data_IF_924866799672
#
_entry.id   IF_924866799672
#
_cell.length_a   1.000
_cell.length_b   1.000
_cell.length_c   1.000
_cell.angle_alpha   90.00
_cell.angle_beta   90.00
_cell.angle_gamma   90.00
#
_symmetry.space_group_name_H-M   'P 1'
#
loop_
_entity.id
_entity.type
_entity.pdbx_description
1 polymer ?
#
# COMPACT_ATOMS: atom_id res chain seq x y z
N UNK A 1 7.95 -31.01 13.59
CA UNK A 1 8.65 -30.65 12.17
C UNK A 1 8.57 -29.03 12.36
N UNK A 2 9.46 -28.45 11.64
CA UNK A 2 9.94 -26.70 11.54
C UNK A 2 8.58 -26.40 10.43
N UNK A 3 8.02 -25.73 10.57
CA UNK A 3 7.15 -25.13 10.12
C UNK A 3 7.57 -24.45 8.87
N UNK A 4 7.20 -25.45 7.60
CA UNK A 4 7.50 -24.81 6.44
C UNK A 4 5.97 -23.98 5.49
N UNK A 5 6.53 -23.36 4.93
CA UNK A 5 4.95 -22.45 3.86
C UNK A 5 5.66 -22.37 2.99
N UNK A 6 5.49 -22.71 1.85
CA UNK A 6 5.70 -22.40 -0.36
C UNK A 6 4.69 -20.82 -0.17
N UNK A 7 5.65 -20.20 -0.59
CA UNK A 7 4.87 -18.76 -1.71
C UNK A 7 5.07 -19.09 -2.72
N UNK A 8 3.98 -18.66 -3.72
CA UNK A 8 4.08 -18.74 -5.37
C UNK A 8 4.24 -17.61 -5.30
N UNK A 9 4.63 -16.85 -6.46
CA UNK A 9 4.19 -15.43 -7.18
C UNK A 9 5.80 -15.03 -7.72
N UNK A 10 5.88 -13.42 -8.25
CA UNK A 10 6.45 -12.76 -8.81
C UNK A 10 7.73 -12.41 -8.25
N UNK A 11 8.73 -12.80 -9.13
CA UNK A 11 10.25 -11.46 -8.45
C UNK A 11 10.81 -10.77 -9.40
N UNK A 12 10.48 -9.08 -9.41
CA UNK A 12 10.53 -8.52 -10.43
C UNK A 12 12.06 -7.53 -9.94
N UNK A 13 12.47 -6.83 -10.68
CA UNK A 13 12.95 -5.78 -10.55
C UNK A 13 11.89 -4.72 -10.11
N UNK A 14 12.54 -3.58 -9.32
CA UNK A 14 11.70 -2.61 -8.98
C UNK A 14 12.83 -1.14 -9.23
N UNK A 15 12.25 -0.01 -9.86
CA UNK A 15 12.88 0.95 -9.46
C UNK A 15 11.96 2.20 -9.16
N UNK A 16 12.42 3.07 -8.30
CA UNK A 16 11.69 4.01 -8.28
C UNK A 16 12.53 5.84 -8.01
N UNK A 17 12.13 6.55 -9.18
CA UNK A 17 12.79 7.33 -9.06
C UNK A 17 12.86 8.74 -8.52
N UNK A 18 11.74 9.19 -7.37
CA UNK A 18 11.88 9.78 -6.34
C UNK A 18 10.64 9.26 -5.41
N UNK A 19 11.18 8.90 -3.92
CA UNK A 19 12.79 8.67 -3.94
C UNK A 19 13.28 7.57 -4.90
N UNK A 20 15.00 8.02 -5.15
CA UNK A 20 15.77 7.04 -6.16
C UNK A 20 15.91 6.00 -5.11
N UNK A 21 15.48 4.72 -5.80
CA UNK A 21 15.64 2.89 -4.63
C UNK A 21 15.59 2.31 -5.88
N UNK A 22 16.17 1.40 -6.05
CA UNK A 22 16.60 -0.04 -7.11
C UNK A 22 16.90 -1.19 -6.21
N UNK A 23 15.27 -2.18 -6.35
CA UNK A 23 15.64 -3.08 -5.18
C UNK A 23 15.29 -4.81 -6.85
N UNK A 24 15.82 -5.58 -5.58
CA UNK A 24 15.37 -6.70 -6.67
C UNK A 24 14.44 -7.76 -5.51
N UNK A 25 13.23 -7.13 -5.79
CA UNK A 25 12.29 -8.07 -4.58
C UNK A 25 10.75 -8.80 -5.94
N UNK A 26 9.76 -7.69 -5.79
CA UNK A 26 8.96 -8.40 -6.24
C UNK A 26 7.74 -9.24 -5.03
N UNK A 27 6.41 -9.21 -5.13
CA UNK A 27 5.52 -9.29 -4.27
C UNK A 27 5.67 -10.72 -3.40
N UNK A 28 6.56 -11.71 -4.29
CA UNK A 28 6.60 -13.12 -3.56
C UNK A 28 8.36 -12.83 -3.01
N UNK A 29 9.33 -12.49 -3.25
CA UNK A 29 10.71 -12.08 -3.16
C UNK A 29 10.54 -11.11 -1.53
N UNK A 30 9.80 -10.32 -1.80
CA UNK A 30 9.88 -9.86 -0.22
C UNK A 30 9.20 -10.30 0.44
N UNK A 31 7.67 -11.12 0.63
CA UNK A 31 7.55 -12.49 1.25
C UNK A 31 8.24 -13.18 2.01
N UNK A 32 9.06 -13.65 1.04
CA UNK A 32 9.92 -14.49 1.55
C UNK A 32 11.11 -14.12 2.57
N UNK A 33 11.79 -12.60 1.93
CA UNK A 33 12.52 -12.38 3.10
C UNK A 33 12.07 -12.10 4.22
N UNK A 34 11.09 -11.29 4.42
CA UNK A 34 10.31 -11.21 5.53
C UNK A 34 10.03 -12.52 6.22
N UNK A 35 9.21 -13.29 6.03
CA UNK A 35 9.07 -14.90 6.49
C UNK A 35 10.08 -15.38 6.69
N UNK A 36 11.03 -15.41 6.13
CA UNK A 36 12.12 -16.79 6.67
C UNK A 36 13.12 -15.86 7.99
N UNK A 37 13.21 -14.30 7.77
CA UNK A 37 13.84 -13.46 8.34
C UNK A 37 12.94 -14.03 10.01
N UNK A 38 11.93 -14.45 10.05
CA UNK A 38 11.20 -14.54 11.21
C UNK A 38 11.43 -16.08 11.47
N UNK A 39 12.32 -16.62 10.83
CA UNK A 39 12.74 -18.37 11.56
C UNK A 39 11.43 -18.90 10.84
N UNK A 40 10.39 -19.57 9.88
CA UNK A 40 10.02 -19.51 9.40
C UNK A 40 10.77 -20.51 7.74
N UNK A 41 10.54 -21.60 8.05
CA UNK A 41 11.59 -22.47 6.62
C UNK A 41 10.72 -22.19 5.22
N UNK A 42 11.63 -21.63 4.60
CA UNK A 42 10.45 -20.86 2.87
C UNK A 42 10.99 -21.07 1.88
N UNK A 43 10.32 -22.19 1.52
CA UNK A 43 10.00 -22.45 -0.36
C UNK A 43 9.58 -21.40 -1.42
N UNK A 44 10.24 -21.10 -2.45
CA UNK A 44 9.58 -19.55 -2.97
C UNK A 44 9.75 -20.02 -4.53
N UNK A 45 8.72 -19.96 -5.16
CA UNK A 45 8.37 -20.57 -6.27
C UNK A 45 7.93 -19.70 -7.37
N UNK A 46 8.67 -19.36 -8.43
CA UNK A 46 8.95 -18.29 -8.98
C UNK A 46 8.94 -18.14 -10.60
N UNK A 47 9.23 -17.59 -11.17
CA UNK A 47 9.38 -17.13 -12.79
C UNK A 47 10.95 -16.36 -12.81
N UNK A 48 11.84 -16.33 -13.04
CA UNK A 48 13.21 -15.87 -13.44
C UNK A 48 13.49 -15.64 -14.71
N UNK A 49 13.82 -14.49 -15.93
CA UNK A 49 14.76 -13.82 -16.66
C UNK A 49 15.91 -14.53 -16.25
N UNK A 50 16.82 -14.68 -17.38
CA UNK A 50 18.04 -15.07 -17.29
C UNK A 50 19.18 -13.80 -16.87
N UNK A 51 18.32 -12.39 -16.78
CA UNK A 51 19.24 -11.45 -16.13
C UNK A 51 19.14 -11.27 -15.11
N UNK A 52 17.92 -11.81 -14.30
CA UNK A 52 17.84 -11.85 -12.74
C UNK A 52 18.29 -12.69 -11.94
N UNK A 53 18.34 -14.18 -12.33
CA UNK A 53 18.43 -15.06 -11.76
C UNK A 53 19.58 -14.83 -10.90
N UNK A 54 20.67 -14.93 -11.04
CA UNK A 54 21.61 -14.51 -10.49
C UNK A 54 21.61 -14.20 -9.05
N UNK A 55 21.47 -12.70 -9.13
CA UNK A 55 20.89 -12.04 -8.33
C UNK A 55 19.60 -11.77 -7.32
N UNK A 56 18.58 -12.77 -7.60
CA UNK A 56 17.61 -13.99 -6.95
C UNK A 56 18.23 -15.07 -6.15
N UNK A 57 19.16 -16.02 -6.57
CA UNK A 57 19.83 -16.96 -6.12
C UNK A 57 20.54 -16.31 -4.74
N UNK A 58 21.53 -15.30 -4.94
CA UNK A 58 22.55 -14.40 -4.21
C UNK A 58 21.28 -14.21 -3.31
N UNK A 59 20.24 -13.23 -3.30
CA UNK A 59 19.21 -13.03 -2.20
C UNK A 59 18.47 -14.44 -1.39
N UNK A 60 18.31 -15.50 -2.13
CA UNK A 60 17.97 -16.33 -1.63
C UNK A 60 18.79 -16.57 -0.32
N UNK A 61 20.10 -16.82 -1.05
CA UNK A 61 21.47 -17.45 -0.38
C UNK A 61 21.16 -16.34 1.55
N UNK A 62 21.39 -15.20 1.27
CA UNK A 62 21.72 -13.78 1.89
C UNK A 62 20.00 -14.03 2.98
N UNK A 63 18.80 -14.58 2.57
CA UNK A 63 17.90 -14.84 3.64
C UNK A 63 17.58 -15.38 3.81
N UNK A 64 17.97 -16.39 3.62
CA UNK A 64 18.25 -18.28 4.04
C UNK A 64 16.25 -18.47 3.86
N UNK A 65 15.90 -18.53 2.41
CA UNK A 65 14.83 -19.41 1.97
C UNK A 65 15.41 -20.34 0.17
N UNK A 66 14.73 -21.42 0.12
CA UNK A 66 14.78 -22.45 -0.87
C UNK A 66 14.59 -21.68 -2.11
N UNK A 67 15.08 -21.38 -3.31
CA UNK A 67 14.01 -20.95 -4.36
C UNK A 67 14.02 -22.10 -5.22
N UNK A 68 12.79 -21.70 -6.11
CA UNK A 68 12.43 -22.92 -6.84
C UNK A 68 12.19 -22.04 -8.40
N UNK A 69 13.36 -21.76 -8.79
CA UNK A 69 12.94 -21.30 -10.22
C UNK A 69 12.38 -21.83 -11.43
N UNK A 70 11.81 -21.75 -11.84
CA UNK A 70 11.15 -21.51 -13.31
C UNK A 70 11.54 -20.49 -14.59
N UNK A 71 12.47 -21.16 -15.24
CA UNK A 71 13.43 -20.01 -16.20
C UNK A 71 12.21 -19.25 -17.56
N UNK A 72 13.20 -18.03 -17.73
CA UNK A 72 12.18 -17.80 -18.76
C UNK A 72 12.98 -16.48 -19.67
N UNK A 73 12.91 -16.49 -20.30
CA UNK A 73 13.33 -15.11 -21.62
C UNK A 73 13.39 -13.66 -21.21
N UNK A 74 12.55 -13.23 -20.27
CA UNK A 74 12.12 -12.00 -19.88
C UNK A 74 12.48 -11.72 -18.72
N UNK A 75 13.25 -10.96 -18.00
CA UNK A 75 13.20 -9.95 -17.03
C UNK A 75 12.25 -8.98 -16.71
N UNK A 76 11.51 -9.18 -15.41
CA UNK A 76 10.16 -8.02 -15.37
C UNK A 76 10.63 -7.15 -14.66
N UNK A 77 10.57 -5.94 -14.83
CA UNK A 77 10.90 -4.48 -14.01
C UNK A 77 9.46 -3.60 -14.27
N UNK A 78 9.38 -3.06 -12.65
CA UNK A 78 8.42 -2.32 -12.55
C UNK A 78 9.28 -0.85 -12.21
N UNK A 79 8.63 0.20 -12.81
CA UNK A 79 9.46 1.70 -13.05
C UNK A 79 8.40 2.15 -12.05
N UNK A 80 8.84 2.90 -11.25
CA UNK A 80 7.43 4.17 -10.68
C UNK A 80 8.25 5.38 -10.47
N UNK A 81 7.66 6.17 -10.89
CA UNK A 81 7.89 7.76 -10.62
C UNK A 81 8.23 8.34 -9.54
N UNK A 82 7.35 7.83 -7.91
CA UNK A 82 6.78 7.89 -7.00
C UNK A 82 6.19 6.62 -7.01
N UNK A 83 6.14 6.71 -4.87
CA UNK A 83 6.15 5.33 -4.25
C UNK A 83 4.28 5.07 -4.79
N UNK A 84 3.47 6.14 -5.07
CA UNK A 84 2.08 6.22 -5.20
C UNK A 84 1.76 6.07 -6.92
N UNK A 85 2.65 6.52 -7.20
CA UNK A 85 2.08 6.39 -9.09
C UNK A 85 2.48 5.34 -9.77
N UNK A 86 1.41 5.15 -10.53
CA UNK A 86 1.24 4.06 -11.31
C UNK A 86 3.11 3.34 -11.95
N UNK A 87 3.12 2.27 -11.60
CA UNK A 87 4.87 1.91 -12.52
C UNK A 87 4.22 1.41 -14.11
N UNK A 88 5.45 1.75 -14.84
CA UNK A 88 5.84 1.37 -16.00
C UNK A 88 6.41 0.26 -16.07
N UNK A 89 5.68 -1.27 -16.38
CA UNK A 89 5.78 -2.59 -16.70
C UNK A 89 7.06 -2.46 -17.82
N UNK A 90 7.91 -3.46 -17.80
CA UNK A 90 9.21 -3.71 -18.39
C UNK A 90 9.08 -4.99 -18.75
N UNK A 91 9.14 -6.26 -19.53
CA UNK A 91 8.77 -5.70 -21.34
C UNK A 91 7.14 -5.50 -21.19
N UNK A 92 6.74 -4.75 -21.79
CA UNK A 92 5.39 -4.06 -21.62
C UNK A 92 4.32 -5.20 -22.69
N UNK A 93 4.93 -6.30 -23.30
CA UNK A 93 3.60 -6.95 -23.44
C UNK A 93 3.70 -8.24 -22.80
N UNK A 94 2.33 -9.15 -23.16
CA UNK A 94 2.00 -10.15 -22.82
C UNK A 94 3.18 -11.51 -22.36
N UNK A 95 3.74 -11.40 -21.06
CA UNK A 95 4.35 -12.91 -20.70
C UNK A 95 3.57 -14.06 -20.20
N UNK A 96 3.80 -15.22 -20.88
CA UNK A 96 3.26 -16.30 -19.84
C UNK A 96 4.29 -17.59 -20.16
N UNK A 97 4.23 -17.83 -18.87
CA UNK A 97 5.64 -18.95 -18.61
C UNK A 97 4.75 -20.61 -18.28
N UNK A 98 4.90 -21.42 -18.86
CA UNK A 98 5.02 -22.50 -18.32
C UNK A 98 5.35 -23.26 -17.27
N UNK A 99 4.62 -23.25 -16.18
CA UNK A 99 5.06 -23.24 -14.60
C UNK A 99 4.80 -24.90 -14.04
N UNK A 100 5.48 -25.75 -13.22
CA UNK A 100 4.92 -26.65 -12.50
C UNK A 100 3.64 -26.52 -11.41
N UNK A 101 2.57 -27.37 -11.28
CA UNK A 101 1.89 -27.18 -10.49
C UNK A 101 2.72 -27.73 -9.09
N UNK A 102 2.43 -26.52 -7.85
CA UNK A 102 2.83 -26.26 -6.93
C UNK A 102 1.71 -27.29 -5.67
N UNK A 103 2.34 -28.18 -4.91
CA UNK A 103 1.72 -28.52 -3.65
C UNK A 103 2.71 -28.47 -2.66
N UNK A 104 1.69 -28.09 -1.56
CA UNK A 104 2.37 -28.17 -0.52
C UNK A 104 1.26 -27.90 0.87
N UNK A 105 1.18 -28.41 2.37
CA UNK A 105 0.65 -28.41 2.99
C UNK A 105 0.24 -26.68 3.34
N UNK A 106 0.49 -25.40 3.59
CA UNK A 106 0.37 -24.43 3.61
C UNK A 106 1.10 -23.27 2.26
N UNK A 107 0.10 -22.33 2.28
CA UNK A 107 0.89 -21.28 1.29
C UNK A 107 0.58 -19.86 0.98
N UNK A 108 1.35 -19.20 0.67
CA UNK A 108 1.09 -17.68 0.34
C UNK A 108 1.23 -17.57 -1.05
N UNK A 109 0.34 -16.92 -1.62
CA UNK A 109 0.16 -17.25 -3.20
C UNK A 109 -0.17 -15.77 -3.54
N UNK A 110 0.38 -14.84 -4.69
CA UNK A 110 0.53 -13.91 -5.51
C UNK A 110 -0.17 -13.84 -6.38
N UNK A 111 -0.73 -12.98 -7.15
CA UNK A 111 -0.83 -12.99 -8.97
C UNK A 111 0.57 -12.79 -9.72
N UNK A 112 0.52 -13.40 -11.22
CA UNK A 112 2.44 -13.24 -11.39
C UNK A 112 1.89 -12.60 -12.62
N UNK A 113 2.92 -11.54 -13.20
CA UNK A 113 2.98 -11.62 -14.72
C UNK A 113 2.96 -12.26 -15.76
N UNK A 114 3.77 -13.74 -15.36
CA UNK A 114 3.99 -14.57 -16.21
C UNK A 114 3.08 -15.52 -15.99
N UNK A 115 1.81 -14.94 -15.33
CA UNK A 115 0.78 -16.20 -15.20
C UNK A 115 1.13 -16.94 -13.79
N UNK A 116 0.05 -17.42 -13.09
CA UNK A 116 0.28 -18.24 -12.13
C UNK A 116 -0.10 -19.47 -12.35
N UNK A 117 0.57 -20.65 -11.91
CA UNK A 117 0.66 -22.29 -11.59
C UNK A 117 -0.21 -22.25 -10.67
N UNK A 118 -1.08 -23.04 -11.43
CA UNK A 118 -2.09 -24.47 -10.25
C UNK A 118 -1.22 -24.65 -8.84
N UNK A 119 -2.24 -24.55 -7.84
CA UNK A 119 -1.77 -24.38 -6.75
C UNK A 119 -3.01 -25.34 -5.71
N UNK A 120 -2.29 -25.71 -4.75
CA UNK A 120 -3.25 -26.85 -3.88
C UNK A 120 -2.58 -27.17 -2.86
N UNK A 121 -3.65 -26.82 -2.13
CA UNK A 121 -2.96 -26.77 -0.28
C UNK A 121 -4.21 -26.80 0.65
N UNK A 122 -3.77 -26.94 2.02
CA UNK A 122 -4.58 -27.04 2.75
C UNK A 122 -4.98 -25.44 3.11
N UNK A 123 -4.20 -24.74 3.46
CA UNK A 123 -4.28 -23.11 4.23
C UNK A 123 -3.47 -22.48 3.29
N UNK A 124 -4.40 -21.27 2.98
CA UNK A 124 -3.84 -20.52 1.63
C UNK A 124 -4.14 -19.19 1.81
N UNK A 125 -3.45 -18.53 1.77
CA UNK A 125 -3.72 -16.81 1.99
C UNK A 125 -3.13 -16.42 0.37
N UNK A 126 -4.21 -16.23 -0.42
CA UNK A 126 -4.30 -15.49 -1.70
C UNK A 126 -4.48 -13.84 -2.28
N UNK A 127 -3.33 -13.18 -2.37
CA UNK A 127 -3.12 -11.98 -3.24
C UNK A 127 -3.12 -11.82 -4.13
N UNK A 128 -4.42 -10.98 -5.14
CA UNK A 128 -4.62 -11.57 -6.66
C UNK A 128 -3.05 -10.45 -7.23
N UNK A 129 -3.04 -9.48 -7.13
CA UNK A 129 -1.51 -8.57 -7.60
C UNK A 129 -1.70 -8.14 -8.90
N UNK A 130 -2.69 -8.50 -9.45
CA UNK A 130 -3.19 -8.53 -11.38
C UNK A 130 -3.95 -7.01 -11.00
N UNK A 131 -4.27 -5.84 -9.94
CA UNK A 131 -5.16 -4.74 -10.29
C UNK A 131 -6.25 -5.05 -11.02
N UNK A 132 -6.48 -4.76 -12.45
CA UNK A 132 -7.60 -4.76 -13.34
C UNK A 132 -7.82 -6.08 -13.87
N UNK A 133 -6.36 -7.12 -13.68
CA UNK A 133 -6.77 -8.41 -14.31
C UNK A 133 -6.96 -9.45 -13.45
N UNK A 134 -7.63 -8.99 -11.96
CA UNK A 134 -7.68 -9.57 -10.94
C UNK A 134 -8.48 -10.99 -11.58
N UNK A 135 -7.95 -12.38 -10.96
CA UNK A 135 -8.59 -13.00 -10.82
C UNK A 135 -9.21 -14.00 -9.72
N UNK A 136 -10.37 -14.86 -9.31
CA UNK A 136 -11.14 -15.69 -8.34
C UNK A 136 -9.39 -16.22 -8.25
N UNK A 137 -9.35 -16.69 -7.46
CA UNK A 137 -8.03 -18.46 -6.69
C UNK A 137 -8.52 -19.30 -7.77
N UNK A 138 -9.40 -20.03 -7.44
CA UNK A 138 -10.10 -21.07 -8.28
C UNK A 138 -9.99 -21.00 -10.18
N UNK A 139 -9.77 -19.65 -10.82
CA UNK A 139 -9.93 -19.60 -12.30
C UNK A 139 -9.17 -20.39 -13.12
N UNK A 140 -7.52 -21.34 -12.63
CA UNK A 140 -6.90 -21.94 -12.77
C UNK A 140 -6.78 -23.16 -12.43
N UNK A 141 -8.04 -23.49 -11.55
CA UNK A 141 -7.53 -24.97 -10.92
C UNK A 141 -7.18 -25.65 -9.85
N UNK A 142 -6.73 -23.93 -8.97
CA UNK A 142 -6.02 -24.15 -7.60
C UNK A 142 -7.34 -24.36 -6.68
N UNK A 143 -6.49 -25.28 -5.77
CA UNK A 143 -7.88 -25.54 -4.56
C UNK A 143 -7.11 -25.36 -3.32
N UNK A 144 -8.03 -24.98 -2.14
CA UNK A 144 -7.54 -25.06 -0.94
C UNK A 144 -8.94 -25.00 0.05
N UNK A 145 -8.35 -25.85 1.16
CA UNK A 145 -9.31 -26.26 2.37
C UNK A 145 -9.65 -25.13 2.71
N UNK A 146 -9.09 -24.43 3.25
CA UNK A 146 -9.07 -22.61 3.60
C UNK A 146 -8.36 -21.96 3.22
N UNK A 147 -9.04 -20.97 2.90
CA UNK A 147 -8.61 -19.30 1.49
C UNK A 147 -9.47 -18.27 2.23
N UNK A 148 -7.97 -17.55 2.64
CA UNK A 148 -8.01 -16.02 2.71
C UNK A 148 -7.72 -15.51 1.89
N UNK A 149 -8.45 -14.69 1.07
CA UNK A 149 -9.03 -13.50 0.31
C UNK A 149 -7.91 -12.25 0.83
N UNK A 150 -7.23 -11.84 0.15
CA UNK A 150 -6.61 -10.40 0.32
C UNK A 150 -6.23 -9.75 -0.57
N UNK A 151 -7.13 -8.32 -0.44
CA UNK A 151 -6.98 -8.03 -1.59
C UNK A 151 -7.01 -6.20 -1.51
N UNK A 152 -6.15 -5.44 -2.54
CA UNK A 152 -6.85 -4.05 -2.41
C UNK A 152 -8.06 -3.52 -2.73
N UNK A 153 -8.42 -2.46 -2.39
CA UNK A 153 -9.81 -2.00 -2.38
C UNK A 153 -9.84 -1.98 -3.90
N UNK A 154 -9.29 -1.12 -4.94
CA UNK A 154 -9.25 -1.24 -6.32
C UNK A 154 -9.24 -2.86 -6.64
N UNK A 155 -8.85 -3.57 -6.49
CA UNK A 155 -8.89 -4.81 -6.47
C UNK A 155 -10.16 -5.81 -6.56
N UNK A 156 -10.97 -5.55 -5.48
CA UNK A 156 -11.99 -6.00 -4.50
C UNK A 156 -12.83 -5.13 -5.44
N UNK A 157 -12.50 -3.52 -6.06
CA UNK A 157 -14.12 -3.49 -7.09
C UNK A 157 -14.02 -4.17 -8.00
N UNK A 158 -12.56 -4.66 -8.77
CA UNK A 158 -12.56 -5.38 -10.54
C UNK A 158 -13.24 -6.98 -9.74
N UNK A 159 -12.82 -7.36 -8.72
CA UNK A 159 -13.41 -8.74 -8.77
C UNK A 159 -14.97 -8.91 -8.36
N UNK A 160 -15.44 -8.20 -7.67
CA UNK A 160 -16.59 -8.27 -6.99
C UNK A 160 -18.00 -7.05 -8.03
N UNK A 161 -17.28 -6.16 -8.73
CA UNK A 161 -18.23 -4.91 -8.66
C UNK A 161 -18.74 -4.29 -7.89
N UNK A 162 -18.33 -4.03 -6.12
CA UNK A 162 -18.97 -3.89 -5.17
C UNK A 162 -18.47 -2.40 -5.46
N UNK A 163 -18.87 -0.99 -4.27
CA UNK A 163 -17.81 -0.07 -4.14
C UNK A 163 -17.10 -0.07 -2.80
N UNK A 164 -18.28 -0.51 -2.03
CA UNK A 164 -18.12 -0.33 -0.33
C UNK A 164 -17.17 -1.85 0.40
N UNK A 165 -16.42 -1.32 0.62
CA UNK A 165 -15.23 -2.06 1.42
C UNK A 165 -16.19 -3.83 1.99
N UNK A 166 -17.29 -3.51 2.82
CA UNK A 166 -18.39 -4.28 3.02
C UNK A 166 -18.49 -5.31 2.19
N UNK A 167 -19.10 -4.60 1.35
CA UNK A 167 -19.82 -5.42 -0.31
C UNK A 167 -18.60 -6.28 -0.78
N UNK A 168 -17.58 -5.22 -0.94
CA UNK A 168 -16.67 -6.42 -1.34
C UNK A 168 -16.13 -7.40 -0.41
N UNK A 169 -16.03 -7.23 0.85
CA UNK A 169 -15.56 -8.35 1.96
C UNK A 169 -16.88 -9.18 1.48
N UNK A 170 -17.72 -8.81 1.46
CA UNK A 170 -19.19 -10.08 1.67
C UNK A 170 -18.84 -10.84 0.33
N UNK A 171 -18.71 -10.20 -0.86
CA UNK A 171 -19.20 -11.06 -2.03
C UNK A 171 -17.51 -11.78 -2.35
N UNK A 172 -16.29 -11.71 -1.71
CA UNK A 172 -14.96 -12.90 -1.73
C UNK A 172 -15.00 -13.39 -0.93
N UNK A 173 -15.99 -13.79 -0.13
CA UNK A 173 -16.60 -14.77 1.44
C UNK A 173 -17.56 -15.82 0.66
N UNK A 174 -18.14 -15.49 -0.35
CA UNK A 174 -19.47 -16.30 -1.09
C UNK A 174 -18.54 -17.57 -2.35
N UNK A 175 -17.04 -16.96 -2.12
CA UNK A 175 -15.96 -17.66 -2.69
C UNK A 175 -16.25 -18.92 -1.94
N UNK A 176 -16.67 -20.48 -2.50
CA UNK A 176 -16.54 -22.44 -1.62
C UNK A 176 -15.97 -22.09 -1.08
N UNK A 177 -14.48 -21.80 -0.79
CA UNK A 177 -13.35 -22.06 0.05
C UNK A 177 -13.27 -21.03 0.99
N UNK A 178 -13.46 -19.74 1.12
CA UNK A 178 -12.75 -18.77 1.37
C UNK A 178 -13.51 -18.31 2.93
N UNK A 179 -12.76 -18.34 3.81
CA UNK A 179 -13.01 -18.14 5.29
C UNK A 179 -12.66 -16.98 5.88
N UNK A 180 -12.10 -16.51 5.38
CA UNK A 180 -11.36 -15.09 5.07
C UNK A 180 -11.36 -13.96 4.26
N UNK A 181 -11.95 -12.92 4.22
CA UNK A 181 -11.45 -11.76 3.30
C UNK A 181 -10.99 -10.45 3.95
N UNK A 182 -10.08 -9.98 3.31
CA UNK A 182 -9.53 -8.74 4.15
C UNK A 182 -9.29 -7.72 2.65
N UNK A 183 -9.97 -6.59 2.68
CA UNK A 183 -9.90 -5.42 2.10
C UNK A 183 -8.99 -4.62 2.29
N UNK A 184 -7.53 -4.60 1.90
CA UNK A 184 -6.47 -3.30 2.14
C UNK A 184 -7.55 -1.82 1.52
N UNK A 185 -7.67 -0.75 2.44
CA UNK A 185 -7.90 0.32 2.36
C UNK A 185 -7.03 1.37 2.58
N UNK A 186 -5.92 1.21 2.51
CA UNK A 186 -4.39 2.86 2.18
C UNK A 186 -4.62 3.18 3.86
N UNK A 187 -4.63 4.56 3.99
CA UNK A 187 -4.54 5.30 5.00
C UNK A 187 -6.19 4.69 6.04
N UNK A 188 -6.83 4.05 5.28
CA UNK A 188 -8.26 3.65 6.49
C UNK A 188 -7.48 2.29 7.46
N UNK A 189 -6.40 1.76 6.83
CA UNK A 189 -6.37 0.29 7.24
C UNK A 189 -7.00 -0.86 6.42
N UNK A 190 -7.36 -1.90 6.92
CA UNK A 190 -8.28 -2.96 6.33
C UNK A 190 -9.59 -3.36 7.35
N UNK A 191 -10.61 -3.73 5.62
CA UNK A 191 -11.58 -4.37 6.25
C UNK A 191 -11.53 -5.87 6.79
N UNK A 192 -11.55 -6.79 7.85
CA UNK A 192 -11.33 -7.60 7.99
C UNK A 192 -12.91 -8.43 7.94
N UNK A 193 -13.15 -9.70 7.23
CA UNK A 193 -14.50 -10.52 7.13
C UNK A 193 -14.79 -11.79 7.15
N UNK A 194 -15.22 -12.37 8.46
CA UNK A 194 -15.16 -13.78 8.26
C UNK A 194 -16.80 -14.67 8.23
N UNK A 195 -16.93 -15.50 8.44
CA UNK A 195 -18.16 -16.28 8.01
C UNK A 195 -18.90 -15.60 9.93
N UNK A 196 -18.35 -15.31 10.92
CA UNK A 196 -18.99 -15.34 11.99
C UNK A 196 -19.00 -13.60 12.46
N UNK A 197 -17.82 -12.67 12.09
CA UNK A 197 -17.22 -11.32 12.08
C UNK A 197 -17.27 -10.53 11.00
N UNK A 198 -17.29 -9.03 11.55
CA UNK A 198 -16.47 -8.29 10.63
C UNK A 198 -16.14 -7.12 11.38
N UNK A 199 -14.71 -7.09 11.09
CA UNK A 199 -14.31 -5.74 12.01
C UNK A 199 -12.75 -4.79 10.94
N UNK A 200 -12.48 -3.45 11.53
CA UNK A 200 -11.45 -3.01 10.92
C UNK A 200 -10.41 -3.11 11.66
N UNK A 201 -9.29 -2.71 11.10
CA UNK A 201 -7.75 -2.91 11.34
C UNK A 201 -7.54 -1.55 11.21
N UNK A 202 -7.23 -1.29 12.10
CA UNK A 202 -6.49 0.53 11.98
C UNK A 202 -4.95 0.71 11.50
N UNK A 203 -4.90 1.77 10.62
CA UNK A 203 -3.21 1.49 10.41
C UNK A 203 -2.50 2.14 12.06
N UNK A 204 -1.11 2.21 11.02
CA UNK A 204 -0.41 2.67 12.51
C UNK A 204 0.50 3.57 11.78
N UNK A 205 -0.03 5.29 11.69
CA UNK A 205 0.55 6.17 11.00
C UNK A 205 2.00 6.15 11.35
N UNK A 206 3.15 6.31 10.37
CA UNK A 206 4.31 6.63 10.33
C UNK A 206 4.97 8.00 10.01
N UNK A 207 6.01 8.10 10.23
CA UNK A 207 6.35 9.40 10.07
C UNK A 207 7.24 9.92 8.69
N UNK A 208 7.68 8.55 7.75
CA UNK A 208 7.91 8.23 6.54
C UNK A 208 7.02 7.55 5.99
N UNK A 209 6.85 7.28 4.37
CA UNK A 209 5.73 6.49 3.78
C UNK A 209 6.61 6.00 2.69
N UNK A 210 7.27 4.90 2.52
CA UNK A 210 7.85 3.89 1.41
C UNK A 210 6.77 3.13 1.10
N UNK A 211 5.62 3.46 0.20
CA UNK A 211 4.68 2.49 -0.11
C UNK A 211 4.39 1.21 -0.96
N UNK A 212 6.02 1.10 -1.63
CA UNK A 212 5.90 0.38 -2.53
C UNK A 212 6.17 -1.07 -2.42
N UNK A 213 5.15 -2.22 -2.06
CA UNK A 213 5.11 -3.37 -1.35
C UNK A 213 4.71 -3.53 0.00
N UNK A 214 3.97 -2.47 0.60
CA UNK A 214 3.29 -2.48 1.46
C UNK A 214 2.24 -3.51 1.69
N UNK A 215 1.57 -3.69 0.47
CA UNK A 215 0.94 -4.60 0.30
C UNK A 215 0.94 -5.85 0.65
N UNK A 216 2.19 -6.15 0.17
CA UNK A 216 3.00 -7.49 -0.14
C UNK A 216 3.39 -7.83 1.54
N UNK A 217 4.01 -7.16 2.06
CA UNK A 217 4.30 -7.37 3.41
C UNK A 217 2.94 -7.40 4.38
N UNK A 218 1.50 -6.77 4.45
CA UNK A 218 0.46 -6.96 4.93
C UNK A 218 0.44 -8.76 4.78
N UNK A 219 0.45 -8.83 3.41
CA UNK A 219 -0.22 -10.45 3.03
C UNK A 219 0.95 -11.39 3.94
N UNK A 220 2.45 -11.09 3.74
CA UNK A 220 3.44 -12.10 4.41
C UNK A 220 3.01 -11.79 6.18
N UNK A 221 2.71 -10.31 6.36
CA UNK A 221 2.65 -10.79 8.45
C UNK A 221 1.23 -11.53 8.64
N UNK A 222 0.00 -11.04 7.61
CA UNK A 222 -0.80 -11.91 8.11
C UNK A 222 -0.68 -13.68 7.40
N UNK A 223 -0.08 -13.78 6.36
CA UNK A 223 0.58 -15.60 6.44
C UNK A 223 1.12 -15.87 7.57
N UNK A 224 2.11 -15.07 7.80
CA UNK A 224 3.28 -15.72 9.39
C UNK A 224 2.25 -15.84 10.50
N UNK A 225 1.44 -14.64 10.90
CA UNK A 225 0.47 -14.87 11.94
C UNK A 225 -0.97 -16.08 12.00
N UNK A 226 -1.30 -16.03 10.76
CA UNK A 226 -2.25 -16.83 10.61
C UNK A 226 -2.42 -18.12 10.14
N UNK A 227 -0.77 -18.62 9.60
CA UNK A 227 -1.00 -19.70 9.30
C UNK A 227 0.58 -20.61 10.23
N UNK A 228 1.44 -19.26 10.30
CA UNK A 228 3.13 -20.23 10.84
C UNK A 228 2.78 -19.94 12.30
N UNK A 229 2.12 -18.81 13.08
CA UNK A 229 2.15 -19.06 14.21
C UNK A 229 0.42 -19.13 14.50
N UNK A 230 -0.65 -19.78 13.80
CA UNK A 230 -1.61 -20.01 14.31
C UNK A 230 -2.78 -19.20 15.05
N UNK A 231 -2.44 -17.59 14.82
CA UNK A 231 -2.89 -16.61 15.52
C UNK A 231 -4.27 -16.82 15.07
N UNK A 232 -5.21 -16.22 15.72
CA UNK A 232 -6.88 -15.38 15.51
C UNK A 232 -6.50 -15.03 14.11
N UNK A 233 -7.65 -14.92 13.36
CA UNK A 233 -7.92 -14.04 11.78
C UNK A 233 -7.31 -12.31 12.67
N UNK A 234 -8.17 -11.52 14.15
CA UNK A 234 -8.21 -10.73 14.64
C UNK A 234 -6.94 -9.98 14.70
N UNK A 235 -6.13 -11.20 15.51
CA UNK A 235 -4.33 -10.93 15.68
C UNK A 235 -3.61 -10.89 14.79
N UNK A 236 -3.81 -11.87 13.52
CA UNK A 236 -3.19 -12.13 12.48
C UNK A 236 -3.21 -10.86 11.68
N UNK A 237 -4.19 -10.15 11.53
CA UNK A 237 -4.49 -9.10 10.52
C UNK A 237 -3.68 -7.61 11.08
N UNK A 238 -4.19 -7.61 12.72
CA UNK A 238 -3.44 -6.30 13.36
C UNK A 238 -2.13 -6.67 13.20
N UNK A 239 -1.71 -7.18 13.47
CA UNK A 239 -0.04 -8.20 13.71
C UNK A 239 0.58 -7.97 11.85
N UNK A 240 -0.31 -8.35 10.87
CA UNK A 240 0.11 -7.58 9.44
C UNK A 240 -0.04 -5.78 9.45
N UNK A 241 -0.90 -5.51 9.73
CA UNK A 241 -0.80 -3.90 10.08
C UNK A 241 0.05 -3.42 10.41
N UNK A 242 0.54 -4.05 11.47
CA UNK A 242 1.93 -2.95 12.66
C UNK A 242 3.13 -3.45 12.03
N UNK A 243 3.62 -4.65 11.04
CA UNK A 243 4.42 -5.10 10.46
C UNK A 243 4.91 -4.51 9.01
N UNK A 244 3.56 -4.03 8.50
CA UNK A 244 3.66 -3.20 7.32
C UNK A 244 4.04 -1.88 7.50
N UNK A 245 3.21 -1.40 8.70
CA UNK A 245 3.59 0.21 9.18
C UNK A 245 5.56 0.13 9.93
N UNK A 246 6.16 -0.93 10.24
CA UNK A 246 7.64 -1.08 10.05
C UNK A 246 8.03 -0.86 9.15
N UNK A 247 7.60 -1.78 8.05
CA UNK A 247 8.50 -1.75 6.66
C UNK A 247 8.05 -0.33 5.80
N UNK A 248 6.95 0.49 6.11
CA UNK A 248 6.59 1.67 5.58
C UNK A 248 7.61 2.60 6.00
N UNK A 249 7.76 2.64 7.33
CA UNK A 249 8.61 3.91 8.17
C UNK A 249 9.76 3.27 7.95
N UNK A 250 10.49 1.97 7.81
CA UNK A 250 12.08 1.66 7.56
C UNK A 250 12.57 1.43 6.11
N UNK A 251 11.51 1.29 5.46
CA UNK A 251 11.75 0.55 3.65
C UNK A 251 12.60 -0.60 4.35
N UNK A 252 12.34 -1.52 5.66
CA UNK A 252 13.21 -2.75 5.54
C UNK A 252 12.12 -4.01 5.49
N UNK A 253 12.21 -4.93 4.35
CA UNK A 253 11.92 -6.18 4.28
C UNK A 253 12.17 -6.95 5.40
N UNK A 254 13.62 -6.70 6.05
CA UNK A 254 13.78 -7.63 7.15
C UNK A 254 13.83 -7.03 8.38
N UNK A 255 13.05 -8.01 9.61
CA UNK A 255 12.75 -7.75 10.84
C UNK A 255 13.34 -8.67 11.49
N UNK A 256 14.12 -8.40 12.40
CA UNK A 256 14.11 -9.04 13.55
C UNK A 256 13.53 -9.33 14.58
N UNK A 257 13.48 -10.95 15.02
CA UNK A 257 12.49 -11.67 15.34
C UNK A 257 12.10 -11.04 17.17
N UNK A 258 13.07 -10.06 17.56
CA UNK A 258 12.57 -9.64 18.84
C UNK A 258 12.16 -8.27 18.76
N UNK A 259 11.91 -7.58 17.75
CA UNK A 259 11.51 -6.27 16.94
C UNK A 259 10.26 -6.91 16.91
N UNK A 260 9.84 -8.12 15.91
CA UNK A 260 8.87 -8.06 15.28
C UNK A 260 7.75 -9.44 16.60
N UNK A 261 8.57 -9.19 17.75
CA UNK A 261 7.72 -9.71 18.87
C UNK A 261 6.83 -8.20 19.33
N UNK A 262 7.58 -7.72 19.82
CA UNK A 262 7.44 -6.08 20.61
C UNK A 262 6.39 -5.54 19.71
N UNK A 263 6.66 -5.89 18.48
CA UNK A 263 5.32 -5.11 16.87
C UNK A 263 4.71 -5.93 16.99
N UNK A 264 4.54 -7.00 17.61
CA UNK A 264 3.25 -7.63 18.08
C UNK A 264 1.92 -7.16 19.29
N UNK A 265 3.01 -7.06 20.37
CA UNK A 265 2.36 -6.67 21.44
C UNK A 265 1.95 -5.24 21.19
N UNK A 266 2.67 -4.34 20.88
CA UNK A 266 1.70 -3.03 20.15
C UNK A 266 0.36 -3.66 20.10
N UNK A 267 0.46 -4.68 18.85
CA UNK A 267 -0.30 -4.81 17.78
C UNK A 267 -1.74 -5.16 18.80
N UNK A 268 -1.62 -6.37 19.55
CA UNK A 268 -2.37 -6.66 20.30
C UNK A 268 -3.05 -5.70 21.41
N UNK A 269 -1.89 -4.65 21.95
CA UNK A 269 -2.38 -3.38 22.60
C UNK A 269 -3.85 -2.36 21.64
N UNK A 270 -3.16 -2.26 20.95
CA UNK A 270 -3.64 -1.07 20.04
C UNK A 270 -5.35 -2.35 19.33
N UNK A 271 -5.61 -3.19 19.45
CA UNK A 271 -6.50 -3.85 19.00
C UNK A 271 -7.63 -4.20 19.96
N UNK A 272 -7.24 -3.89 21.44
CA UNK A 272 -7.86 -4.05 22.30
C UNK A 272 -8.34 -2.84 23.08
N UNK A 273 -7.61 -1.88 22.44
CA UNK A 273 -8.09 -0.17 23.24
C UNK A 273 -9.30 0.19 21.59
N UNK A 274 -8.61 -0.40 20.55
CA UNK A 274 -9.87 -0.03 19.06
C UNK A 274 -11.22 -0.80 20.15
N UNK A 275 -10.88 -1.94 20.52
CA UNK A 275 -12.06 -2.34 20.47
C UNK A 275 -12.54 -3.46 19.06
N UNK A 276 -13.98 -3.64 19.46
CA UNK A 276 -14.73 -4.67 18.39
C UNK A 276 -14.93 -3.55 16.89
N UNK A 277 -14.32 -3.33 15.69
CA UNK A 277 -14.62 -3.04 14.53
C UNK A 277 -15.94 -1.29 14.48
N UNK A 278 -15.52 -0.62 15.32
CA UNK A 278 -16.14 0.53 14.67
C UNK A 278 -15.91 1.21 13.34
N UNK A 279 -16.79 1.25 12.74
CA UNK A 279 -16.65 1.79 10.84
C UNK A 279 -15.63 2.88 11.31
N UNK A 280 -14.84 2.29 9.92
CA UNK A 280 -13.66 3.76 9.73
C UNK A 280 -13.97 4.42 8.46
N UNK A 281 -14.91 5.24 8.41
CA UNK A 281 -15.03 6.41 6.82
C UNK A 281 -14.49 6.86 7.06
N UNK A 282 -14.03 7.50 5.68
CA UNK A 282 -13.56 8.76 5.11
C UNK A 282 -14.31 9.87 5.20
N UNK A 283 -13.29 10.64 6.08
CA UNK A 283 -14.16 12.31 6.16
C UNK A 283 -14.87 12.48 5.22
N UNK A 284 -16.12 13.27 4.97
CA UNK A 284 -16.54 13.51 4.49
C UNK A 284 -16.36 15.26 3.99
N UNK A 285 -15.56 16.37 4.74
CA UNK A 285 -14.70 17.20 4.54
C UNK A 285 -13.95 17.22 3.49
N UNK A 286 -13.59 18.13 2.64
CA UNK A 286 -12.34 18.31 1.75
C UNK A 286 -11.22 18.23 2.02
N UNK A 287 -10.22 18.08 1.37
CA UNK A 287 -8.91 18.02 1.63
C UNK A 287 -8.53 19.56 0.40
N UNK A 288 -8.24 20.86 1.03
CA UNK A 288 -7.67 21.63 -0.04
C UNK A 288 -5.82 21.45 -0.62
N UNK A 289 -6.09 21.14 -2.07
CA UNK A 289 -4.80 21.39 -2.32
C UNK A 289 -4.54 22.19 -2.77
N UNK A 290 -3.35 22.94 -2.22
CA UNK A 290 -2.77 24.27 -2.69
C UNK A 290 -1.37 23.69 -3.19
N UNK A 291 -1.00 24.92 -4.17
CA UNK A 291 0.14 24.41 -4.80
C UNK A 291 0.43 24.75 -6.43
N UNK A 292 1.70 25.26 -6.94
CA UNK A 292 1.29 25.83 -8.64
C UNK A 292 1.40 24.84 -9.72
N UNK A 293 1.00 25.43 -10.74
CA UNK A 293 0.84 24.58 -12.04
C UNK A 293 0.85 25.57 -13.27
N UNK A 294 2.03 26.39 -13.05
CA UNK A 294 2.08 27.36 -14.57
C UNK A 294 2.95 26.34 -14.95
N UNK A 295 3.94 25.19 -15.05
CA UNK A 295 4.55 24.53 -15.95
C UNK A 295 4.52 23.03 -16.32
N UNK A 296 4.44 22.07 -16.90
CA UNK A 296 4.41 20.43 -16.92
C UNK A 296 4.55 19.73 -15.69
N UNK A 297 5.67 20.29 -14.86
CA UNK A 297 6.47 19.58 -13.78
C UNK A 297 4.67 19.71 -13.09
N UNK A 298 4.97 21.10 -12.59
CA UNK A 298 4.24 21.57 -11.44
C UNK A 298 2.32 20.92 -11.54
N UNK A 299 1.79 20.92 -12.72
CA UNK A 299 0.68 20.38 -12.52
C UNK A 299 0.69 19.09 -12.98
N UNK A 300 1.38 18.23 -13.18
CA UNK A 300 1.93 16.65 -12.68
C UNK A 300 2.07 16.53 -11.62
N UNK A 301 2.38 17.21 -10.39
CA UNK A 301 2.23 17.38 -8.83
C UNK A 301 0.97 17.22 -8.15
N UNK A 302 0.28 18.16 -8.84
CA UNK A 302 -0.71 18.17 -8.48
C UNK A 302 -2.34 17.28 -9.47
N UNK A 303 -1.84 16.87 -10.18
CA UNK A 303 -2.60 15.83 -10.55
C UNK A 303 -2.47 14.14 -10.32
N UNK A 304 -1.31 13.86 -9.78
CA UNK A 304 -0.85 12.84 -9.15
C UNK A 304 -0.90 13.38 -7.45
N UNK A 305 -1.09 14.13 -6.81
CA UNK A 305 -1.37 14.47 -5.48
C UNK A 305 -3.11 14.02 -5.41
N UNK A 306 -3.90 14.74 -6.35
CA UNK A 306 -5.62 14.90 -6.73
C UNK A 306 -6.05 13.53 -6.90
N UNK A 307 -5.27 12.36 -7.55
CA UNK A 307 -6.05 11.55 -8.33
C UNK A 307 -5.45 10.56 -7.04
N UNK A 308 -4.05 10.56 -6.20
CA UNK A 308 -3.59 9.20 -5.22
C UNK A 308 -4.65 9.73 -4.44
N UNK A 309 -5.20 11.11 -3.45
CA UNK A 309 -5.96 10.95 -2.70
C UNK A 309 -7.62 10.92 -2.82
N UNK A 310 -7.85 10.66 -4.20
CA UNK A 310 -9.24 10.40 -4.57
C UNK A 310 -9.73 8.92 -4.95
N UNK A 311 -8.73 8.15 -5.21
CA UNK A 311 -8.21 6.62 -5.73
C UNK A 311 -8.39 6.09 -3.78
N UNK A 312 -8.00 6.98 -2.81
CA UNK A 312 -8.17 6.67 -1.57
C UNK A 312 -9.31 6.82 -1.21
N UNK A 313 -10.18 7.71 -1.66
CA UNK A 313 -11.85 8.12 -1.29
C UNK A 313 -12.10 9.28 -0.68
N UNK A 314 -11.08 10.16 -0.53
CA UNK A 314 -11.10 11.63 0.08
C UNK A 314 -11.63 12.88 -0.85
N UNK A 315 -12.61 13.34 -0.56
CA UNK A 315 -12.77 14.84 -1.20
C UNK A 315 -11.80 15.79 -0.98
N UNK A 316 -11.42 15.89 -2.40
CA UNK A 316 -10.35 17.03 -2.80
C UNK A 316 -10.76 17.87 -3.98
N UNK A 317 -10.45 18.94 -3.27
CA UNK A 317 -10.57 20.96 -3.95
C UNK A 317 -9.30 21.20 -4.45
N UNK A 318 -9.09 21.40 -5.78
CA UNK A 318 -8.21 22.34 -6.28
C UNK A 318 -7.97 23.10 -7.49
N UNK A 319 -7.74 24.68 -6.89
CA UNK A 319 -7.97 25.89 -7.72
C UNK A 319 -7.76 25.42 -9.50
N UNK A 320 -6.78 24.93 -9.73
CA UNK A 320 -6.59 24.28 -10.91
C UNK A 320 -8.10 23.68 -11.92
N UNK A 321 -8.58 22.80 -10.56
CA UNK A 321 -9.41 22.03 -11.35
C UNK A 321 -10.78 21.90 -11.40
N UNK A 322 -11.12 22.75 -10.21
CA UNK A 322 -12.46 23.25 -9.32
C UNK A 322 -12.54 24.48 -9.75
N UNK A 323 -12.17 25.16 -10.25
CA UNK A 323 -12.30 26.71 -10.80
C UNK A 323 -11.45 27.23 -12.09
N UNK A 324 -10.23 26.74 -12.20
CA UNK A 324 -9.89 27.20 -13.51
C UNK A 324 -9.43 28.58 -13.61
N UNK A 325 -9.25 29.05 -15.20
CA UNK A 325 -8.45 30.44 -15.15
C UNK A 325 -10.29 31.63 -15.36
N UNK A 326 -9.82 32.58 -14.54
CA UNK A 326 -11.23 33.21 -14.75
C UNK A 326 -10.79 34.93 -14.47
N UNK A 327 -11.53 35.84 -14.28
CA UNK A 327 -11.57 37.13 -13.58
C UNK A 327 -10.78 37.44 -12.14
N UNK A 328 -10.27 37.81 -12.06
CA UNK A 328 -9.43 37.24 -10.31
C UNK A 328 -9.78 37.62 -9.00
N UNK A 329 -10.81 38.47 -9.43
CA UNK A 329 -11.92 38.14 -7.89
C UNK A 329 -13.22 37.47 -8.33
N UNK A 330 -13.16 36.42 -9.37
CA UNK A 330 -14.17 35.31 -9.24
C UNK A 330 -13.90 34.44 -8.68
N UNK A 331 -12.41 34.11 -9.02
CA UNK A 331 -11.30 32.78 -9.08
C UNK A 331 -10.75 33.12 -7.67
N UNK A 332 -10.93 34.49 -7.03
CA UNK A 332 -9.85 34.39 -5.45
C UNK A 332 -11.50 34.14 -3.86
N UNK A 333 -12.27 34.39 -4.78
CA UNK A 333 -13.59 34.52 -4.00
C UNK A 333 -14.08 32.77 -3.92
N UNK A 334 -14.19 31.83 -5.31
CA UNK A 334 -14.19 30.60 -5.07
C UNK A 334 -13.21 30.10 -4.17
N UNK A 335 -11.52 30.34 -4.27
CA UNK A 335 -10.67 29.84 -3.55
C UNK A 335 -10.69 29.90 -2.06
N UNK A 336 -11.07 31.12 -1.93
CA UNK A 336 -10.94 31.14 -0.39
C UNK A 336 -12.31 30.90 0.01
N UNK A 337 -13.28 30.47 -0.30
CA UNK A 337 -14.76 29.93 -0.17
C UNK A 337 -14.33 28.29 0.17
N UNK A 338 -13.97 27.80 -0.55
CA UNK A 338 -13.16 26.36 -0.51
C UNK A 338 -12.09 26.08 0.37
N UNK A 339 -10.96 27.26 0.76
CA UNK A 339 -10.51 27.40 2.08
C UNK A 339 -11.14 26.80 3.13
N UNK A 340 -12.00 27.84 3.21
CA UNK A 340 -13.21 28.38 4.17
C UNK A 340 -13.88 26.67 4.85
N UNK A 341 -13.97 26.02 3.89
CA UNK A 341 -14.85 25.02 3.52
C UNK A 341 -14.02 23.48 4.10
N UNK A 342 -12.87 23.48 3.58
CA UNK A 342 -11.70 22.63 3.96
C UNK A 342 -11.91 22.14 5.31
N UNK A 343 -11.36 21.09 5.67
CA UNK A 343 -10.55 20.51 7.26
C UNK A 343 -9.43 20.40 7.80
N UNK A 344 -8.46 19.97 6.08
CA UNK A 344 -7.02 20.23 6.26
C UNK A 344 -6.11 21.10 4.71
N UNK A 345 -5.01 21.55 4.39
CA UNK A 345 -4.28 21.73 3.55
C UNK A 345 -3.49 20.67 3.13
N UNK A 346 -3.57 20.71 1.82
CA UNK A 346 -2.29 19.78 1.33
C UNK A 346 -1.58 20.62 0.22
N UNK A 347 -0.12 21.54 1.20
CA UNK A 347 0.24 22.68 0.01
C UNK A 347 1.89 21.93 -0.45
N UNK A 348 1.99 22.41 -1.73
CA UNK A 348 2.87 21.94 -2.63
C UNK A 348 4.16 23.13 -2.69
N UNK A 349 5.27 23.08 -1.77
CA UNK A 349 5.63 24.06 -1.59
C UNK A 349 6.70 24.28 -2.83
N UNK A 350 7.29 23.83 -3.92
CA UNK A 350 8.45 23.39 -4.92
C UNK A 350 7.72 24.85 -5.43
N UNK A 351 8.56 25.66 -5.80
CA UNK A 351 8.42 26.77 -6.41
C UNK A 351 8.23 27.80 -6.13
N UNK A 352 7.76 28.02 -4.58
CA UNK A 352 7.50 29.10 -3.89
C UNK A 352 6.35 29.79 -4.16
N UNK A 353 5.29 29.11 -5.02
CA UNK A 353 4.16 30.13 -5.60
C UNK A 353 3.46 30.84 -4.63
N UNK A 354 3.52 32.21 -4.59
CA UNK A 354 2.89 33.67 -3.72
C UNK A 354 1.74 33.38 -3.49
N UNK A 355 0.53 32.65 -4.47
CA UNK A 355 -1.04 32.04 -4.31
C UNK A 355 -0.55 31.07 -3.31
N UNK A 356 0.15 30.16 -3.61
CA UNK A 356 0.46 29.01 -2.42
C UNK A 356 0.64 29.38 -0.89
N UNK A 357 1.92 30.20 -1.39
CA UNK A 357 2.06 31.01 0.19
C UNK A 357 1.07 31.68 1.00
N UNK A 358 0.30 32.76 0.67
CA UNK A 358 -0.86 33.16 0.69
C UNK A 358 -2.43 32.07 1.16
N UNK A 359 -2.41 30.75 0.42
CA UNK A 359 -3.11 29.74 0.83
C UNK A 359 -2.76 29.33 2.33
N UNK A 360 -1.90 28.87 2.10
CA UNK A 360 -1.07 28.56 3.54
C UNK A 360 -1.12 29.13 4.68
N UNK A 361 -0.73 30.64 4.39
CA UNK A 361 -1.01 31.69 5.64
C UNK A 361 -2.26 32.11 6.14
N UNK A 362 -3.12 31.96 5.47
CA UNK A 362 -4.90 32.08 5.59
C UNK A 362 -5.10 31.06 6.13
N UNK A 363 -4.99 29.77 5.82
CA UNK A 363 -5.31 28.35 6.58
C UNK A 363 -4.69 28.66 7.88
N UNK A 364 -3.49 29.04 8.26
CA UNK A 364 -3.40 28.69 9.59
C UNK A 364 -3.79 29.53 10.41
N UNK A 365 -3.97 30.55 9.83
CA UNK A 365 -4.81 32.11 10.59
C UNK A 365 -6.29 32.19 10.67
N UNK A 366 -6.95 30.72 10.04
CA UNK A 366 -7.88 30.40 10.36
C UNK A 366 -8.09 28.84 11.64
N UNK A 367 -6.57 28.62 11.99
CA UNK A 367 -6.62 27.11 12.57
C UNK A 367 -6.44 26.12 11.73
N UNK A 368 -6.84 25.75 10.44
CA UNK A 368 -6.53 24.67 9.43
C UNK A 368 -5.30 24.49 9.71
N UNK A 369 -4.94 22.99 9.76
CA UNK A 369 -3.96 21.95 9.78
C UNK A 369 -3.43 22.11 8.18
N UNK A 370 -2.32 22.47 8.09
CA UNK A 370 -1.20 22.38 6.47
C UNK A 370 -0.55 21.25 7.00
N UNK A 371 -0.47 21.11 5.58
CA UNK A 371 0.39 19.76 5.69
C UNK A 371 0.93 19.54 4.58
N UNK A 372 2.76 19.98 4.14
CA UNK A 372 3.92 20.85 2.72
C UNK A 372 4.14 19.85 3.10
N UNK A 373 4.61 19.70 1.19
CA UNK A 373 5.59 19.30 0.52
C UNK A 373 6.66 19.89 0.27
N UNK A 374 7.86 19.85 0.08
CA UNK A 374 8.65 20.99 -0.22
C UNK A 374 10.29 19.73 -0.92
N UNK A 375 10.17 19.35 -1.25
CA UNK A 375 10.90 18.27 -2.02
C UNK A 375 12.23 18.63 -2.38
N UNK A 376 12.58 20.27 -3.12
CA UNK A 376 13.42 20.98 -3.58
C UNK A 376 13.35 22.73 -3.17
N UNK A 377 13.70 22.61 -1.89
CA UNK A 377 13.34 23.93 -1.30
C UNK A 377 14.25 23.94 -0.50
N UNK A 378 14.89 25.18 -0.12
CA UNK A 378 15.78 25.34 1.05
C UNK A 378 15.33 25.51 2.70
N UNK A 379 15.65 24.48 3.44
CA UNK A 379 14.85 24.77 4.49
C UNK A 379 14.64 26.23 5.50
N UNK A 380 15.43 26.80 4.92
CA UNK A 380 15.92 27.87 5.27
C UNK A 380 14.98 29.19 5.43
N UNK A 381 14.23 28.93 4.19
CA UNK A 381 13.15 30.19 3.29
C UNK A 381 11.78 29.47 3.97
N UNK A 382 12.09 28.47 4.99
CA UNK A 382 10.49 27.72 5.42
C UNK A 382 9.88 27.99 6.59
N UNK A 383 11.25 29.19 7.19
CA UNK A 383 11.04 29.67 8.60
C UNK A 383 9.66 29.88 9.38
N UNK A 384 8.66 30.83 8.08
CA UNK A 384 7.20 30.78 8.92
C UNK A 384 6.13 29.71 8.59
N UNK A 385 6.58 29.08 8.05
CA UNK A 385 5.64 27.82 7.87
C UNK A 385 6.06 26.94 9.30
N UNK A 386 7.33 26.89 9.51
CA UNK A 386 7.55 25.87 10.75
C UNK A 386 7.25 26.56 12.16
N UNK A 387 7.35 27.93 12.36
CA UNK A 387 6.95 29.01 13.30
C UNK A 387 5.91 28.81 13.35
N UNK A 388 4.93 28.43 12.21
CA UNK A 388 3.67 28.68 12.52
C UNK A 388 2.92 26.87 12.56
N UNK A 389 3.53 26.00 12.97
CA UNK A 389 3.16 24.46 13.29
C UNK A 389 2.86 23.81 11.54
N UNK A 390 3.00 24.21 10.68
CA UNK A 390 2.42 23.12 9.79
C UNK A 390 3.36 21.93 9.62
N UNK A 391 3.25 21.38 9.48
CA UNK A 391 3.92 19.76 8.87
C UNK A 391 4.79 19.90 7.54
N UNK A 392 5.71 19.67 7.76
CA UNK A 392 6.60 19.79 6.76
C UNK A 392 7.53 18.51 6.53
N UNK A 393 7.21 17.85 4.84
CA UNK A 393 8.28 16.74 4.30
C UNK A 393 8.72 17.43 3.51
N UNK A 394 9.76 16.68 3.08
CA UNK A 394 10.40 16.65 1.85
C UNK A 394 10.53 15.11 1.06
N UNK A 395 9.25 14.32 1.43
CA UNK A 395 9.01 13.18 0.60
C UNK A 395 7.11 13.39 0.30
N UNK A 396 6.78 13.44 -1.31
CA UNK A 396 5.15 13.58 -1.49
C UNK A 396 4.27 12.46 -1.49
N UNK A 397 5.18 10.87 -1.18
CA UNK A 397 4.19 10.20 -0.45
C UNK A 397 3.69 9.89 1.17
N UNK A 398 4.69 10.87 1.67
CA UNK A 398 4.66 10.88 3.04
C UNK A 398 3.80 11.88 3.46
N UNK A 399 3.52 13.33 2.56
CA UNK A 399 2.75 14.34 2.65
C UNK A 399 1.16 14.22 2.61
N UNK A 400 1.12 13.13 1.32
CA UNK A 400 -0.01 12.87 0.64
C UNK A 400 -0.84 11.67 2.41
N UNK A 401 -0.04 10.87 2.50
CA UNK A 401 -0.78 10.08 3.88
C UNK A 401 -0.57 10.65 5.30
N UNK A 402 -0.06 12.05 5.43
CA UNK A 402 -0.05 12.38 6.71
C UNK A 402 -1.33 13.47 6.55
N UNK A 403 -1.61 13.90 5.32
CA UNK A 403 -2.71 14.76 5.25
C UNK A 403 -4.03 13.69 5.57
N UNK A 404 -4.23 12.50 5.00
CA UNK A 404 -4.50 11.43 4.97
C UNK A 404 -5.45 11.30 6.49
N UNK A 405 -4.17 11.37 7.26
CA UNK A 405 -4.22 10.56 9.04
C UNK A 405 -4.69 11.57 9.87
N UNK A 406 -4.09 12.78 9.17
CA UNK A 406 -4.41 14.57 9.57
C UNK A 406 -6.18 14.69 9.68
N UNK A 407 -6.73 14.20 8.57
CA UNK A 407 -8.23 14.63 8.12
C UNK A 407 -8.63 13.19 9.16
N UNK A 408 -8.53 12.23 9.02
CA UNK A 408 -8.84 11.09 9.97
C UNK A 408 -8.68 11.06 11.53
N UNK A 409 -8.01 12.29 11.46
CA UNK A 409 -8.08 12.23 13.23
C UNK A 409 -7.18 11.41 13.81
N UNK A 410 -6.23 10.47 13.24
CA UNK A 410 -4.69 9.92 13.56
C UNK A 410 -3.76 10.88 14.27
N UNK A 411 -3.58 11.75 13.58
CA UNK A 411 -2.03 12.38 13.84
C UNK A 411 -2.31 14.14 13.93
#
# INVERSE_FOLDING_TARGET
MSMQLSIVGGCYGEECAFPRRQLFRGSAGRAAALISGLGVEVRLHTVLGSGLAKEFAGLADHFGYELIETPSDADVWFRYRFPLGRPDRYPSGDITVEQPIVVAENMLVFGMIEGRPATHADRVVYDPQDGSKSKPYAANGSTAKELAMVVSYSEGRVLTGQNEPEDIATALLDEHAARVAIVKCGPQGALVRTVSESFWVYPFPTKNVYKIGSGDVFSAGFAYGWICRSMSVKDAAWYASRLTAHYVETGSDRIDPSVAHDLGLEAKQRSKLVGAGNPRPVPKSSIYLAGPFFNVSQQWAIDEARSALQDMGFNVFSPIHDVGVGPAKDVAQADLKALDACSVVLAVLDGLDPGTLFEVGYARAKGIPVIAVAESVDPSVLTMFIGSDCYITNDFTTAIYVTCWTLMGDV
#
